data_IF_844927557913
#
_entry.id   IF_844927557913
#
_cell.length_a   1.000
_cell.length_b   1.000
_cell.length_c   1.000
_cell.angle_alpha   90.00
_cell.angle_beta   90.00
_cell.angle_gamma   90.00
#
_symmetry.space_group_name_H-M   'P 1'
#
loop_
_entity.id
_entity.type
_entity.pdbx_description
1 polymer ?
#
# COMPACT_ATOMS: atom_id res chain seq x y z
N UNK A 1 24.45 64.61 46.26
CA UNK A 1 23.74 64.04 45.41
C UNK A 1 23.35 64.63 43.93
N UNK A 2 24.07 63.97 42.93
CA UNK A 2 24.60 63.99 41.58
C UNK A 2 24.41 63.31 41.01
N UNK A 3 22.91 62.49 40.31
CA UNK A 3 22.99 61.12 39.39
C UNK A 3 23.73 60.78 38.11
N UNK A 4 24.69 60.36 37.91
CA UNK A 4 25.24 60.35 36.60
C UNK A 4 23.99 58.88 36.32
N UNK A 5 23.46 60.00 35.05
CA UNK A 5 22.90 59.23 33.93
C UNK A 5 23.28 58.11 33.60
N UNK A 6 22.93 56.60 33.83
CA UNK A 6 23.64 55.52 33.26
C UNK A 6 23.76 55.32 31.40
N UNK A 7 24.62 55.32 31.04
CA UNK A 7 24.64 55.39 29.55
C UNK A 7 24.04 54.31 29.27
N UNK A 8 22.83 54.29 28.17
CA UNK A 8 22.63 52.46 27.33
C UNK A 8 23.34 51.79 26.71
N UNK A 9 24.05 51.05 27.60
CA UNK A 9 24.81 50.16 26.60
C UNK A 9 24.20 49.01 26.12
N UNK A 10 24.68 48.72 24.84
CA UNK A 10 24.53 47.68 23.76
C UNK A 10 23.50 47.84 23.03
N UNK A 11 22.82 48.46 22.84
CA UNK A 11 21.98 48.32 21.04
C UNK A 11 22.52 47.95 20.09
N UNK A 12 23.05 46.64 20.01
CA UNK A 12 23.54 46.66 18.45
C UNK A 12 22.18 47.33 17.09
N UNK A 13 23.00 48.08 16.28
CA UNK A 13 22.48 48.92 15.34
C UNK A 13 22.61 48.01 13.96
N UNK A 14 20.83 47.60 13.48
CA UNK A 14 21.27 47.25 11.83
C UNK A 14 22.15 47.70 11.43
N UNK A 15 22.91 46.55 10.06
CA UNK A 15 24.21 47.10 8.97
C UNK A 15 23.07 48.01 8.20
N UNK A 16 23.74 48.77 7.20
CA UNK A 16 23.04 49.52 6.50
C UNK A 16 22.30 48.92 5.44
N UNK A 17 21.01 48.88 5.19
CA UNK A 17 20.73 48.22 4.28
C UNK A 17 19.88 49.09 3.49
N UNK A 18 19.98 48.85 2.29
CA UNK A 18 19.11 50.04 0.84
C UNK A 18 18.12 49.37 0.25
N UNK A 19 17.04 49.31 0.53
CA UNK A 19 15.66 48.67 -0.18
C UNK A 19 15.04 49.26 -1.52
N UNK A 20 15.60 49.00 -2.68
CA UNK A 20 14.88 49.90 -3.31
C UNK A 20 13.20 49.20 -3.69
N UNK A 21 12.50 50.62 -4.26
CA UNK A 21 10.70 49.93 -3.75
C UNK A 21 10.32 51.23 -5.25
N UNK A 22 10.06 50.23 -5.88
CA UNK A 22 9.42 50.83 -7.30
C UNK A 22 7.13 51.09 -7.16
N UNK A 23 6.82 52.69 -7.36
CA UNK A 23 5.88 52.50 -6.98
C UNK A 23 5.01 52.93 -8.46
N UNK A 24 3.84 52.25 -8.85
CA UNK A 24 3.14 52.13 -9.96
C UNK A 24 2.70 53.79 -10.49
N UNK A 25 2.11 54.19 -9.29
CA UNK A 25 1.51 55.64 -9.55
C UNK A 25 2.09 56.66 -8.66
N UNK A 26 1.87 57.97 -9.00
CA UNK A 26 1.98 59.24 -7.99
C UNK A 26 1.05 59.28 -6.81
N UNK A 27 1.24 60.15 -6.15
CA UNK A 27 0.46 59.97 -4.58
C UNK A 27 0.91 59.91 -3.32
N UNK A 28 0.10 60.17 -2.65
CA UNK A 28 0.50 60.14 -0.94
C UNK A 28 0.35 58.07 -0.54
N UNK A 29 1.20 57.91 0.15
CA UNK A 29 1.21 56.75 0.62
C UNK A 29 1.54 56.45 2.06
N UNK A 30 1.34 55.52 3.38
CA UNK A 30 1.69 55.15 4.59
C UNK A 30 2.38 54.38 4.29
N UNK A 31 3.92 54.47 5.14
CA UNK A 31 4.43 53.74 5.31
C UNK A 31 5.20 53.51 6.68
N UNK A 32 4.70 51.82 6.68
CA UNK A 32 5.12 51.36 7.96
C UNK A 32 5.93 50.29 8.09
N UNK A 33 7.46 50.15 8.39
CA UNK A 33 8.43 49.46 8.46
C UNK A 33 8.03 48.32 9.26
N UNK A 34 8.37 46.89 8.99
CA UNK A 34 7.71 45.54 9.97
C UNK A 34 8.65 44.62 9.78
N UNK A 35 9.60 44.20 11.37
CA UNK A 35 10.21 42.61 11.51
C UNK A 35 10.10 42.44 12.38
N UNK A 36 10.29 41.01 12.87
CA UNK A 36 10.15 40.69 14.28
C UNK A 36 11.16 40.71 15.37
N UNK A 37 12.57 40.73 15.15
CA UNK A 37 13.39 41.08 16.01
C UNK A 37 13.90 43.01 15.72
N UNK A 38 12.99 43.49 15.09
CA UNK A 38 13.66 44.91 15.16
C UNK A 38 12.64 45.80 15.11
N UNK A 39 12.51 46.75 15.90
CA UNK A 39 11.29 47.81 16.30
C UNK A 39 12.03 48.91 15.40
N UNK A 40 11.33 49.51 14.25
CA UNK A 40 12.13 50.70 13.57
C UNK A 40 11.29 51.76 14.21
N UNK A 41 12.46 53.46 13.52
CA UNK A 41 12.00 54.35 14.11
C UNK A 41 12.55 55.65 12.91
N UNK A 42 11.13 56.21 12.06
CA UNK A 42 10.09 56.58 12.71
C UNK A 42 9.70 54.80 12.31
N UNK A 43 8.25 54.65 13.49
CA UNK A 43 7.68 53.05 13.26
C UNK A 43 6.76 53.61 12.17
N UNK A 44 6.04 54.65 11.73
CA UNK A 44 5.24 54.79 10.53
C UNK A 44 5.90 56.56 10.07
N UNK A 45 5.32 56.50 8.95
CA UNK A 45 5.00 58.00 8.41
C UNK A 45 4.42 58.22 6.59
N UNK A 46 4.22 59.21 6.78
CA UNK A 46 3.23 59.90 4.99
C UNK A 46 4.45 59.94 4.11
N UNK A 47 4.27 59.61 3.15
CA UNK A 47 5.40 59.63 2.14
C UNK A 47 4.85 60.37 0.87
N UNK A 48 5.23 61.24 -0.04
CA UNK A 48 4.62 61.37 -1.11
C UNK A 48 5.44 61.59 -2.55
N UNK A 49 5.02 60.56 -3.24
CA UNK A 49 5.94 59.94 -4.41
C UNK A 49 5.11 60.52 -6.00
N UNK A 50 6.00 61.09 -6.59
CA UNK A 50 5.98 61.99 -7.65
C UNK A 50 6.68 61.41 -8.68
N UNK A 51 5.74 61.37 -10.22
CA UNK A 51 6.61 60.67 -11.30
C UNK A 51 7.93 60.93 -11.86
N UNK A 52 8.58 59.73 -11.31
CA UNK A 52 10.33 60.06 -12.09
C UNK A 52 11.15 60.52 -10.46
N UNK A 53 10.08 60.70 -9.40
CA UNK A 53 11.16 60.68 -8.37
C UNK A 53 12.00 60.25 -7.84
N UNK A 54 13.03 60.12 -6.99
CA UNK A 54 13.60 59.15 -5.99
C UNK A 54 13.53 59.50 -4.64
N UNK A 55 12.70 58.81 -4.22
CA UNK A 55 12.38 59.52 -2.16
C UNK A 55 13.81 58.08 -1.48
N UNK A 56 14.33 59.44 -1.12
CA UNK A 56 15.15 58.72 0.33
C UNK A 56 14.36 58.51 1.60
N UNK A 57 14.34 57.08 2.35
CA UNK A 57 13.73 57.36 3.78
C UNK A 57 15.19 56.93 4.65
N UNK A 58 15.21 57.28 5.85
CA UNK A 58 15.90 56.72 6.51
C UNK A 58 15.65 56.17 7.37
N UNK A 59 15.64 54.82 8.13
CA UNK A 59 15.01 54.32 9.32
C UNK A 59 16.03 53.80 9.99
N UNK A 60 15.75 53.87 11.29
CA UNK A 60 16.80 53.96 12.11
C UNK A 60 16.08 52.47 12.91
N UNK A 61 16.34 50.82 12.37
CA UNK A 61 16.42 49.98 13.21
C UNK A 61 16.77 49.81 14.44
N UNK A 62 16.26 49.10 15.70
CA UNK A 62 16.63 48.25 17.41
C UNK A 62 16.34 47.23 17.26
N UNK A 63 17.12 46.65 17.51
CA UNK A 63 17.02 45.09 17.86
C UNK A 63 16.33 45.10 19.05
N UNK A 64 15.01 44.52 19.09
CA UNK A 64 14.59 44.29 20.77
C UNK A 64 14.04 42.95 20.60
N UNK A 65 13.92 41.81 19.73
CA UNK A 65 13.76 40.16 20.29
C UNK A 65 14.82 39.71 19.20
N UNK A 66 14.87 38.69 19.76
CA UNK A 66 16.28 37.40 19.44
C UNK A 66 15.94 36.03 19.17
N UNK A 67 16.86 35.74 18.81
CA UNK A 67 16.49 34.40 17.91
C UNK A 67 16.58 33.25 18.72
N UNK A 68 16.54 31.81 18.82
CA UNK A 68 16.69 30.83 19.57
C UNK A 68 16.91 29.84 18.12
N UNK A 69 18.59 29.43 18.22
CA UNK A 69 18.77 28.38 17.27
C UNK A 69 18.80 27.11 18.01
N UNK A 70 18.61 25.97 16.82
CA UNK A 70 18.87 24.72 17.87
C UNK A 70 18.49 23.29 16.45
N UNK A 71 19.03 22.28 16.68
CA UNK A 71 18.46 20.83 15.71
C UNK A 71 17.65 20.02 16.30
N UNK A 72 17.20 19.85 15.35
CA UNK A 72 16.71 18.18 15.87
C UNK A 72 17.00 17.22 15.24
N UNK A 73 17.48 16.11 15.51
CA UNK A 73 17.92 14.52 15.06
C UNK A 73 17.48 13.48 15.79
N UNK A 74 17.73 12.53 14.81
CA UNK A 74 17.27 11.14 14.84
C UNK A 74 18.22 10.36 16.18
N UNK A 75 18.23 9.58 16.94
CA UNK A 75 18.35 9.06 18.00
C UNK A 75 20.38 8.67 17.53
N UNK A 76 20.37 8.14 15.69
CA UNK A 76 21.39 7.86 15.39
C UNK A 76 22.38 8.98 14.67
N UNK A 77 22.43 10.30 15.15
CA UNK A 77 22.14 11.74 14.69
C UNK A 77 21.95 11.80 13.27
N UNK A 78 21.85 11.53 12.89
CA UNK A 78 20.83 11.66 11.49
C UNK A 78 20.34 13.27 11.83
N UNK A 79 20.14 14.11 11.09
CA UNK A 79 19.75 15.18 10.59
C UNK A 79 17.83 15.22 10.04
N UNK A 80 16.64 15.69 10.87
CA UNK A 80 15.40 15.31 10.95
C UNK A 80 14.66 16.43 10.31
N UNK A 81 14.84 16.80 8.45
CA UNK A 81 14.10 17.67 8.30
C UNK A 81 12.55 17.36 8.36
N UNK A 82 12.25 18.91 7.87
CA UNK A 82 10.96 19.13 8.25
C UNK A 82 9.60 19.06 9.80
N UNK A 83 10.67 18.92 10.62
CA UNK A 83 9.83 18.49 12.28
C UNK A 83 9.10 19.73 12.73
N UNK A 84 7.86 20.24 12.99
CA UNK A 84 7.29 21.15 13.47
C UNK A 84 8.01 21.76 14.91
N UNK A 85 8.05 22.85 14.91
CA UNK A 85 9.27 22.92 16.34
C UNK A 85 8.33 24.62 17.06
N UNK A 86 8.05 24.45 18.64
CA UNK A 86 7.63 25.78 18.56
C UNK A 86 7.89 26.22 19.86
N UNK A 87 8.14 27.53 20.67
CA UNK A 87 8.45 27.75 21.24
C UNK A 87 7.37 28.50 22.30
N UNK A 88 6.83 28.04 23.16
CA UNK A 88 5.88 28.54 24.30
C UNK A 88 6.22 29.10 25.75
N UNK A 89 5.76 31.17 25.31
CA UNK A 89 6.51 31.56 26.66
C UNK A 89 5.46 30.84 27.68
N UNK A 90 6.39 31.18 29.03
CA UNK A 90 5.61 30.88 30.28
C UNK A 90 5.33 31.81 30.83
N UNK A 91 4.87 31.86 32.16
CA UNK A 91 4.35 32.75 33.49
C UNK A 91 3.48 34.21 32.72
N UNK A 92 4.04 35.22 32.71
CA UNK A 92 3.43 36.44 31.95
C UNK A 92 4.12 36.38 30.69
N UNK A 93 4.69 35.97 30.25
CA UNK A 93 4.99 35.72 29.01
C UNK A 93 3.83 34.16 28.15
N UNK A 94 3.23 33.90 28.56
CA UNK A 94 2.40 32.74 28.30
C UNK A 94 1.65 33.46 26.91
N UNK A 95 1.34 34.14 26.57
CA UNK A 95 0.40 35.00 25.77
C UNK A 95 1.67 35.02 23.84
N UNK A 96 2.71 34.40 24.15
CA UNK A 96 4.01 34.84 23.14
C UNK A 96 3.97 33.39 22.36
N UNK A 97 3.78 32.93 21.45
CA UNK A 97 4.19 31.76 21.01
C UNK A 97 4.75 32.33 19.67
N UNK A 98 6.57 31.47 19.02
CA UNK A 98 6.97 31.50 18.02
C UNK A 98 6.96 29.66 17.13
N UNK A 99 6.61 29.59 16.33
CA UNK A 99 6.90 28.37 15.14
C UNK A 99 8.12 28.08 14.40
N UNK A 100 8.44 27.28 13.69
CA UNK A 100 9.11 27.12 12.70
C UNK A 100 9.19 25.45 12.50
N UNK A 101 10.00 25.28 10.98
CA UNK A 101 9.96 23.63 10.47
C UNK A 101 11.47 23.64 10.44
N UNK A 102 11.77 22.80 10.56
CA UNK A 102 13.53 22.03 10.26
C UNK A 102 13.99 22.09 9.11
N UNK A 103 15.11 22.64 8.33
CA UNK A 103 15.47 22.56 7.31
C UNK A 103 16.41 21.45 6.82
N UNK A 104 16.80 20.63 5.98
CA UNK A 104 17.60 19.82 5.21
C UNK A 104 18.68 19.63 5.77
N UNK A 105 19.25 20.30 6.70
CA UNK A 105 19.96 19.93 8.34
C UNK A 105 19.84 19.47 9.41
N UNK A 106 18.50 19.57 9.28
CA UNK A 106 17.61 19.54 10.84
C UNK A 106 17.80 20.54 11.72
N UNK A 107 18.22 21.61 11.13
CA UNK A 107 18.20 22.98 11.92
C UNK A 107 17.09 23.74 12.29
N UNK A 108 16.89 24.31 13.22
CA UNK A 108 15.51 25.22 13.20
C UNK A 108 16.27 26.52 13.76
N UNK A 109 15.23 27.72 13.40
CA UNK A 109 15.62 29.06 14.14
C UNK A 109 14.24 30.15 14.30
N UNK A 110 13.77 29.42 15.59
CA UNK A 110 12.66 30.47 16.38
C UNK A 110 13.04 32.24 16.47
N UNK A 111 12.12 32.92 15.77
CA UNK A 111 12.72 34.46 16.11
C UNK A 111 11.53 35.34 16.30
N UNK A 112 11.85 36.55 16.84
CA UNK A 112 10.79 37.38 17.97
C UNK A 112 11.04 36.77 19.39
N UNK A 113 11.54 36.31 19.78
CA UNK A 113 11.48 35.77 21.44
C UNK A 113 11.93 37.26 22.18
N UNK A 114 11.21 37.17 23.62
CA UNK A 114 11.15 38.53 23.57
C UNK A 114 12.43 38.26 25.05
N UNK A 115 13.29 39.54 25.41
CA UNK A 115 14.11 39.32 26.46
C UNK A 115 13.27 39.47 27.63
N UNK A 116 13.96 38.71 28.61
CA UNK A 116 13.31 38.70 30.21
C UNK A 116 12.44 37.29 30.40
N UNK A 117 11.41 37.29 29.20
CA UNK A 117 10.70 35.82 28.78
C UNK A 117 11.59 34.77 29.26
N UNK A 118 10.56 33.79 29.59
CA UNK A 118 11.56 32.06 29.38
C UNK A 118 10.24 31.76 28.67
N UNK A 119 10.76 30.49 27.81
CA UNK A 119 10.11 29.61 26.80
C UNK A 119 10.41 28.09 26.58
N UNK A 120 9.28 27.45 27.00
CA UNK A 120 9.59 26.14 26.76
C UNK A 120 9.52 25.69 25.11
N UNK A 121 10.51 25.36 24.50
CA UNK A 121 11.27 24.93 23.01
C UNK A 121 10.65 23.46 23.15
N UNK A 122 9.96 22.92 22.03
CA UNK A 122 9.18 21.92 21.93
C UNK A 122 8.89 21.46 20.37
N UNK A 123 8.43 19.99 20.18
CA UNK A 123 7.79 19.38 18.92
C UNK A 123 6.28 20.07 19.52
N UNK A 124 5.70 20.61 18.31
CA UNK A 124 4.76 21.64 17.61
C UNK A 124 3.77 20.08 17.82
N UNK A 125 2.21 20.12 18.42
CA UNK A 125 1.24 18.93 18.37
C UNK A 125 1.24 18.39 16.83
N UNK A 126 0.84 19.79 15.52
CA UNK A 126 0.52 19.52 14.44
C UNK A 126 1.67 19.51 13.41
N UNK A 127 1.65 18.49 12.22
CA UNK A 127 2.95 18.21 11.46
C UNK A 127 3.98 17.46 12.08
N UNK A 128 3.73 16.72 12.51
CA UNK A 128 4.94 15.62 13.04
C UNK A 128 4.48 14.70 13.20
N UNK A 129 3.42 13.51 12.23
CA UNK A 129 2.71 12.63 12.55
C UNK A 129 3.70 11.81 12.29
N UNK A 130 5.17 11.79 11.47
CA UNK A 130 6.00 10.78 11.39
C UNK A 130 7.32 10.38 12.34
N UNK A 131 6.84 11.14 13.78
CA UNK A 131 7.79 11.37 15.38
C UNK A 131 6.73 10.72 16.26
N UNK A 132 7.51 9.52 16.84
CA UNK A 132 6.46 9.19 17.96
C UNK A 132 6.51 9.72 19.24
N UNK A 133 7.71 10.31 19.70
CA UNK A 133 8.33 11.33 20.95
C UNK A 133 9.68 11.83 20.58
N UNK A 134 9.97 12.75 21.16
CA UNK A 134 11.01 13.87 21.15
C UNK A 134 11.49 13.96 23.13
N UNK A 135 12.60 14.10 23.11
CA UNK A 135 13.56 14.21 24.37
C UNK A 135 14.38 15.48 24.12
N UNK A 136 14.91 16.44 25.18
CA UNK A 136 13.69 16.38 26.06
C UNK A 136 12.46 16.69 25.68
N UNK A 137 11.04 16.77 26.39
CA UNK A 137 9.65 16.60 25.95
C UNK A 137 9.69 18.07 25.56
N UNK A 138 10.51 19.18 26.71
CA UNK A 138 10.58 20.71 26.21
C UNK A 138 11.92 20.72 26.98
N UNK A 139 12.80 22.14 25.94
CA UNK A 139 13.68 22.36 26.34
C UNK A 139 13.15 23.97 27.17
N UNK A 140 13.48 23.99 28.41
CA UNK A 140 13.08 25.42 29.07
C UNK A 140 14.61 26.37 28.60
N UNK A 141 14.48 27.62 27.97
CA UNK A 141 15.17 28.48 27.72
C UNK A 141 14.85 29.91 28.18
N UNK A 142 15.95 31.03 28.78
CA UNK A 142 15.29 32.08 29.03
C UNK A 142 16.07 33.30 28.09
N UNK A 143 15.75 33.91 27.96
CA UNK A 143 15.86 34.91 26.44
C UNK A 143 16.47 36.37 26.99
N UNK A 144 18.15 36.30 27.13
CA UNK A 144 18.97 37.39 27.64
C UNK A 144 18.62 38.83 26.16
N UNK A 145 19.88 39.30 26.68
CA UNK A 145 19.86 40.29 25.23
C UNK A 145 21.25 39.86 24.43
N UNK A 146 21.13 38.30 23.58
CA UNK A 146 21.74 37.93 23.29
C UNK A 146 20.64 36.69 22.33
N UNK A 147 20.81 35.86 21.21
CA UNK A 147 20.63 35.11 20.29
C UNK A 147 20.71 33.64 21.32
N UNK A 148 20.10 32.80 21.37
CA UNK A 148 20.04 31.34 22.20
C UNK A 148 20.80 30.87 20.82
N UNK A 149 21.59 29.57 21.49
CA UNK A 149 22.50 28.70 20.34
C UNK A 149 22.30 27.14 21.19
N UNK A 150 22.84 26.56 20.67
CA UNK A 150 22.78 24.79 21.50
C UNK A 150 21.66 24.58 21.51
N UNK A 151 20.24 24.78 20.96
CA UNK A 151 19.14 23.98 21.43
C UNK A 151 19.27 22.80 20.55
N UNK A 152 19.40 21.57 21.48
CA UNK A 152 19.10 20.39 20.01
C UNK A 152 18.02 19.62 21.24
N UNK A 153 17.31 19.10 19.65
CA UNK A 153 16.62 17.83 20.51
C UNK A 153 16.38 16.75 20.11
N UNK A 154 16.17 15.72 20.58
CA UNK A 154 16.33 14.20 19.85
C UNK A 154 15.13 13.62 19.58
N UNK A 155 14.77 12.98 18.48
CA UNK A 155 13.05 12.47 17.94
C UNK A 155 13.58 11.31 17.68
N UNK A 156 12.37 10.37 17.74
CA UNK A 156 12.22 9.17 17.88
C UNK A 156 11.27 9.16 16.67
N UNK A 157 11.50 8.52 15.14
CA UNK A 157 10.62 8.21 14.08
C UNK A 157 9.53 7.32 14.78
N UNK A 158 8.28 7.20 13.96
CA UNK A 158 7.02 6.38 14.26
C UNK A 158 7.49 5.20 13.10
N UNK A 159 7.96 4.15 14.24
CA UNK A 159 8.08 2.81 13.25
C UNK A 159 6.64 2.34 12.71
N UNK A 160 5.87 2.82 11.62
CA UNK A 160 5.09 2.64 10.37
C UNK A 160 5.70 1.55 9.47
N UNK A 161 6.22 0.53 10.06
CA UNK A 161 6.65 -0.58 9.79
C UNK A 161 5.71 -2.12 10.49
N UNK A 162 5.32 -2.75 9.45
CA UNK A 162 4.66 -3.98 9.87
C UNK A 162 4.96 -5.50 9.49
N UNK A 163 6.07 -6.40 10.38
CA UNK A 163 6.76 -7.37 9.33
C UNK A 163 5.67 -8.59 9.57
N UNK A 164 5.37 -8.82 8.23
CA UNK A 164 4.85 -10.25 7.89
C UNK A 164 5.66 -11.40 7.63
N UNK A 165 5.96 -12.09 8.66
CA UNK A 165 6.38 -13.58 8.55
C UNK A 165 5.92 -14.95 8.23
N UNK A 166 6.00 -16.33 8.39
CA UNK A 166 5.33 -17.29 8.18
C UNK A 166 6.02 -18.33 8.23
N UNK A 167 5.42 -19.14 8.15
CA UNK A 167 6.10 -21.11 7.74
C UNK A 167 4.78 -21.73 7.12
N UNK A 168 5.65 -22.51 6.54
CA UNK A 168 3.99 -23.62 5.56
C UNK A 168 4.82 -24.87 6.07
N UNK A 169 3.79 -26.01 6.40
CA UNK A 169 3.70 -26.96 7.11
C UNK A 169 3.24 -28.07 5.69
N UNK A 170 4.53 -28.33 5.29
CA UNK A 170 4.31 -29.37 4.14
C UNK A 170 4.92 -30.55 4.13
N UNK A 171 5.05 -31.42 3.57
CA UNK A 171 6.11 -31.90 2.61
C UNK A 171 7.24 -31.64 2.03
N UNK A 172 8.74 -31.59 2.01
CA UNK A 172 9.57 -31.17 1.08
C UNK A 172 9.57 -31.40 -0.34
N UNK A 173 8.62 -32.01 -1.17
CA UNK A 173 8.67 -32.86 -2.19
C UNK A 173 7.69 -32.18 -2.84
N UNK A 174 6.82 -31.52 -1.85
CA UNK A 174 5.79 -29.78 -2.73
C UNK A 174 6.14 -28.49 -1.89
N UNK A 175 7.02 -28.54 -1.70
CA UNK A 175 8.02 -26.70 -1.43
C UNK A 175 8.06 -26.08 -2.81
N UNK A 176 8.54 -26.33 -3.80
CA UNK A 176 9.38 -25.79 -5.27
C UNK A 176 7.66 -25.63 -5.85
N UNK A 177 6.53 -26.11 -5.53
CA UNK A 177 5.06 -26.06 -6.53
C UNK A 177 4.18 -24.74 -5.16
N UNK A 178 4.92 -24.59 -4.11
CA UNK A 178 4.04 -23.44 -3.41
C UNK A 178 4.55 -21.89 -3.54
N UNK A 179 3.35 -21.30 -3.56
CA UNK A 179 3.77 -19.71 -3.55
C UNK A 179 2.54 -18.97 -2.63
N UNK A 180 3.20 -18.29 -1.51
CA UNK A 180 2.78 -17.41 -0.82
C UNK A 180 1.71 -16.10 -1.31
N UNK A 181 1.10 -15.94 -1.43
CA UNK A 181 0.42 -14.73 -2.05
C UNK A 181 -0.51 -13.29 -0.94
N UNK A 182 0.08 -12.55 -0.83
CA UNK A 182 -0.25 -11.16 -0.30
C UNK A 182 -1.32 -10.67 -0.82
N UNK A 183 -2.47 -10.24 -0.38
CA UNK A 183 -3.60 -9.65 -0.84
C UNK A 183 -4.09 -8.21 0.01
N UNK A 184 -4.43 -6.75 -0.65
CA UNK A 184 -5.54 -6.40 0.36
C UNK A 184 -6.96 -6.83 0.26
N UNK A 185 -7.95 -6.76 1.92
CA UNK A 185 -8.75 -7.31 1.80
C UNK A 185 -10.01 -6.45 0.82
N UNK A 186 -9.68 -5.27 0.43
CA UNK A 186 -10.48 -4.56 -0.75
C UNK A 186 -10.30 -5.08 -1.93
N UNK A 187 -9.11 -5.85 -2.58
CA UNK A 187 -9.07 -6.26 -3.53
C UNK A 187 -8.09 -7.56 -3.03
N UNK A 188 -8.71 -8.82 -3.76
CA UNK A 188 -8.62 -10.28 -4.16
C UNK A 188 -8.28 -10.47 -5.11
N UNK A 189 -8.10 -9.64 -6.13
CA UNK A 189 -7.48 -9.98 -7.71
C UNK A 189 -6.02 -9.58 -8.19
N UNK A 190 -5.61 -8.99 -7.58
CA UNK A 190 -3.97 -8.13 -8.18
C UNK A 190 -3.50 -8.55 -6.36
N UNK A 191 -2.64 -9.48 -6.80
CA UNK A 191 -1.43 -10.03 -5.01
C UNK A 191 -0.49 -8.45 -5.23
N UNK A 192 -0.93 -7.97 -4.07
CA UNK A 192 0.40 -7.62 -3.80
C UNK A 192 1.66 -7.24 -3.82
N UNK A 193 1.95 -8.23 -3.03
CA UNK A 193 3.06 -8.94 -3.21
C UNK A 193 3.36 -10.82 -3.33
N UNK A 194 4.04 -11.55 -4.24
CA UNK A 194 3.89 -13.19 -4.38
C UNK A 194 5.47 -14.05 -3.98
N UNK A 195 5.68 -14.63 -2.86
CA UNK A 195 7.16 -15.17 -2.51
C UNK A 195 6.60 -16.91 -2.57
N UNK A 196 7.67 -18.01 -3.75
CA UNK A 196 7.75 -18.56 -3.72
C UNK A 196 8.76 -19.49 -2.46
N UNK A 197 8.42 -20.61 -2.48
CA UNK A 197 9.00 -21.27 -1.08
C UNK A 197 9.81 -21.46 -1.51
N UNK A 198 10.22 -22.25 -2.55
CA UNK A 198 11.17 -22.94 -3.30
C UNK A 198 11.91 -24.59 -2.54
N UNK A 199 12.40 -24.48 -1.69
CA UNK A 199 12.94 -25.66 -0.31
C UNK A 199 12.79 -24.89 0.89
N UNK A 200 12.39 -23.95 1.30
CA UNK A 200 11.97 -23.10 2.35
C UNK A 200 11.05 -23.43 2.79
N UNK A 201 11.03 -23.96 4.21
CA UNK A 201 9.43 -23.91 5.18
C UNK A 201 9.01 -22.71 5.34
N UNK A 202 10.09 -21.58 5.58
CA UNK A 202 9.42 -20.54 6.18
C UNK A 202 9.53 -19.31 5.03
N UNK A 203 8.62 -18.52 4.37
CA UNK A 203 8.77 -17.12 4.03
C UNK A 203 8.47 -15.83 5.22
N UNK A 204 9.19 -14.87 4.04
CA UNK A 204 9.32 -13.45 4.75
C UNK A 204 8.75 -12.46 3.34
N UNK A 205 7.44 -11.92 3.77
CA UNK A 205 7.37 -10.55 3.03
C UNK A 205 8.42 -9.19 3.25
N UNK A 206 8.76 -8.57 2.81
CA UNK A 206 8.93 -7.26 2.57
C UNK A 206 8.27 -5.84 3.64
N UNK A 207 8.40 -5.50 4.49
CA UNK A 207 7.70 -4.61 5.49
C UNK A 207 6.80 -3.98 5.06
N UNK A 208 5.19 -4.05 5.62
CA UNK A 208 4.34 -3.34 4.99
C UNK A 208 4.13 -2.22 5.81
N UNK A 209 2.69 -1.19 5.46
CA UNK A 209 2.41 -0.30 6.08
C UNK A 209 1.87 -0.31 7.69
N UNK A 210 1.78 0.19 8.78
CA UNK A 210 1.18 -0.21 10.04
C UNK A 210 0.24 0.96 9.67
N UNK A 211 -1.02 0.85 8.25
CA UNK A 211 -1.92 1.60 8.34
C UNK A 211 -3.40 1.19 9.08
N UNK A 212 -3.38 -0.35 9.67
CA UNK A 212 -4.53 -0.78 10.19
C UNK A 212 -5.20 -1.59 9.01
N UNK A 213 -5.06 -1.41 8.11
CA UNK A 213 -5.66 -1.85 7.01
C UNK A 213 -5.41 -3.77 7.43
N UNK A 214 -7.33 -4.51 6.60
CA UNK A 214 -7.25 -5.58 6.56
C UNK A 214 -6.68 -6.45 4.92
N UNK A 215 -5.06 -7.60 5.18
CA UNK A 215 -4.58 -7.89 4.43
C UNK A 215 -5.18 -9.33 4.45
N UNK A 216 -5.15 -10.33 3.47
CA UNK A 216 -5.36 -11.71 3.28
C UNK A 216 -4.16 -12.86 2.81
N UNK A 217 -3.23 -13.03 3.13
CA UNK A 217 -2.31 -14.39 2.84
C UNK A 217 -2.90 -15.54 2.48
N UNK A 218 -3.21 -15.82 1.10
CA UNK A 218 -3.24 -17.49 0.36
C UNK A 218 -1.76 -17.79 0.19
N UNK A 219 -2.19 -19.36 0.37
CA UNK A 219 -1.31 -19.76 -0.46
C UNK A 219 -2.17 -20.82 -1.71
N UNK A 220 -0.73 -20.63 -2.77
CA UNK A 220 -0.94 -21.29 -4.20
C UNK A 220 -0.45 -22.29 -4.09
N UNK A 221 -0.76 -23.07 -5.12
CA UNK A 221 -0.21 -24.61 -5.90
C UNK A 221 -0.14 -24.56 -7.15
N UNK A 222 0.52 -24.80 -7.56
CA UNK A 222 0.88 -25.62 -9.31
C UNK A 222 0.75 -26.94 -9.41
N UNK A 223 0.08 -27.33 -8.53
CA UNK A 223 -0.14 -29.18 -8.38
C UNK A 223 -1.33 -29.14 -9.01
N UNK A 224 -1.34 -30.37 -9.59
CA UNK A 224 -2.02 -30.81 -10.60
C UNK A 224 -3.73 -31.37 -9.76
N UNK A 225 -4.76 -30.67 -9.73
CA UNK A 225 -5.95 -31.16 -9.11
C UNK A 225 -6.57 -32.39 -9.43
N UNK A 226 -6.10 -32.92 -10.87
CA UNK A 226 -6.45 -34.14 -11.22
C UNK A 226 -5.75 -35.40 -10.30
N UNK A 227 -4.38 -35.43 -9.73
CA UNK A 227 -3.59 -36.50 -9.89
C UNK A 227 -3.93 -36.13 -7.95
N UNK A 228 -4.47 -34.76 -7.81
CA UNK A 228 -3.81 -34.75 -6.10
C UNK A 228 -5.53 -34.12 -5.43
N UNK A 229 -5.69 -34.19 -4.45
CA UNK A 229 -7.09 -33.72 -3.84
C UNK A 229 -6.23 -32.50 -2.45
N UNK A 230 -6.17 -31.66 -2.18
CA UNK A 230 -6.02 -30.48 -1.37
C UNK A 230 -6.59 -29.14 -1.06
N UNK A 231 -6.84 -28.61 0.04
CA UNK A 231 -7.02 -27.57 0.07
C UNK A 231 -6.02 -26.56 0.37
N UNK A 232 -6.11 -25.18 0.01
CA UNK A 232 -5.39 -24.05 -0.16
C UNK A 232 -5.95 -23.21 1.00
N UNK A 233 -4.82 -23.08 2.30
CA UNK A 233 -5.24 -22.88 3.24
C UNK A 233 -5.25 -20.87 3.24
N UNK A 234 -6.23 -19.81 3.26
CA UNK A 234 -6.02 -18.56 3.48
C UNK A 234 -6.29 -18.08 4.85
N UNK A 235 -5.71 -16.53 5.25
CA UNK A 235 -5.86 -16.03 6.42
C UNK A 235 -5.53 -14.46 6.47
N UNK A 236 -6.89 -13.78 7.27
CA UNK A 236 -7.04 -12.77 7.19
C UNK A 236 -6.03 -11.79 8.45
N UNK A 237 -5.72 -11.37 8.74
CA UNK A 237 -5.34 -10.17 9.36
C UNK A 237 -5.03 -8.75 9.25
N UNK A 238 -5.20 -7.96 10.50
CA UNK A 238 -4.78 -6.84 10.48
C UNK A 238 -3.64 -6.22 10.86
N UNK A 239 -3.09 -5.07 9.76
CA UNK A 239 -1.67 -4.69 9.82
C UNK A 239 -1.65 -3.47 11.22
N UNK A 240 -2.15 -4.14 12.49
CA UNK A 240 -2.27 -3.43 13.50
C UNK A 240 -1.14 -4.22 14.54
N UNK A 241 -0.14 -3.69 15.24
CA UNK A 241 1.18 -4.17 15.73
C UNK A 241 2.54 -4.03 15.16
N UNK A 242 3.61 -4.40 15.41
CA UNK A 242 4.82 -4.93 14.46
C UNK A 242 5.26 -5.35 13.39
N UNK A 243 4.88 -7.24 14.01
CA UNK A 243 5.25 -8.36 14.10
C UNK A 243 3.44 -8.67 13.73
N UNK A 244 3.72 -9.80 12.80
CA UNK A 244 2.51 -10.93 12.51
C UNK A 244 3.34 -12.54 12.10
N UNK A 245 3.57 -13.50 12.63
CA UNK A 245 3.67 -15.00 12.29
C UNK A 245 2.49 -15.64 11.62
N UNK A 246 2.45 -16.34 10.71
CA UNK A 246 1.68 -16.99 9.73
C UNK A 246 1.71 -18.46 9.83
N UNK A 247 1.33 -19.43 10.31
CA UNK A 247 1.60 -21.01 9.78
C UNK A 247 0.07 -21.55 9.07
N UNK A 248 0.78 -21.82 7.79
CA UNK A 248 0.23 -22.41 6.87
C UNK A 248 -0.04 -24.28 6.85
N UNK A 249 -0.95 -24.54 6.58
CA UNK A 249 -0.44 -26.11 6.40
C UNK A 249 -1.17 -26.56 5.30
N UNK A 250 0.15 -27.36 4.62
CA UNK A 250 -0.35 -27.92 2.93
C UNK A 250 -0.19 -29.29 3.16
N UNK A 251 -1.19 -30.13 3.31
CA UNK A 251 -1.22 -31.82 3.32
C UNK A 251 -1.89 -32.39 1.69
N UNK A 252 -1.16 -32.73 0.55
CA UNK A 252 -1.92 -32.89 -0.34
C UNK A 252 -2.08 -34.58 -0.18
N UNK A 253 -3.30 -35.08 -0.40
CA UNK A 253 -3.48 -36.14 -0.76
C UNK A 253 -3.28 -37.28 -2.38
N UNK A 254 -2.68 -37.65 -2.41
CA UNK A 254 -2.85 -38.13 -3.99
C UNK A 254 -3.93 -38.89 -4.45
N UNK A 255 -4.65 -38.82 -5.43
CA UNK A 255 -5.96 -39.82 -5.64
C UNK A 255 -5.52 -40.28 -6.03
N UNK A 256 -5.63 -41.65 -5.66
CA UNK A 256 -5.60 -42.78 -5.85
C UNK A 256 -6.14 -43.16 -7.74
N UNK A 257 -5.94 -43.62 -8.76
CA UNK A 257 -5.99 -43.80 -10.18
C UNK A 257 -7.70 -44.86 -9.72
N UNK A 258 -8.62 -44.26 -10.20
CA UNK A 258 -9.90 -44.55 -10.41
C UNK A 258 -9.94 -45.57 -11.20
N UNK A 259 -9.63 -46.58 -10.92
CA UNK A 259 -9.65 -48.60 -11.42
C UNK A 259 -10.61 -48.83 -11.86
N UNK A 260 -11.18 -47.71 -13.00
CA UNK A 260 -12.32 -47.86 -14.22
C UNK A 260 -12.35 -49.28 -14.05
N UNK A 261 -13.41 -50.21 -13.75
CA UNK A 261 -14.13 -51.77 -13.51
C UNK A 261 -14.60 -51.24 -14.84
N UNK A 262 -13.75 -51.66 -15.97
CA UNK A 262 -14.12 -52.01 -17.26
C UNK A 262 -15.76 -52.55 -17.42
N UNK A 263 -16.29 -51.67 -18.05
CA UNK A 263 -17.89 -51.83 -17.80
C UNK A 263 -18.07 -53.19 -18.60
N UNK A 264 -17.49 -53.74 -19.50
CA UNK A 264 -17.49 -55.03 -20.20
C UNK A 264 -17.32 -56.42 -18.98
N UNK A 265 -16.42 -56.22 -18.34
CA UNK A 265 -16.41 -57.02 -17.14
C UNK A 265 -18.02 -57.15 -16.17
N UNK A 266 -18.81 -56.72 -16.04
CA UNK A 266 -20.36 -56.55 -15.41
C UNK A 266 -21.18 -57.33 -16.76
N UNK A 267 -20.64 -57.56 -18.10
CA UNK A 267 -21.58 -57.68 -19.23
C UNK A 267 -21.04 -59.66 -19.34
N UNK A 268 -20.04 -59.46 -19.68
CA UNK A 268 -19.28 -60.90 -20.11
C UNK A 268 -19.21 -61.86 -19.08
N UNK A 269 -19.77 -62.06 -17.66
CA UNK A 269 -19.89 -62.37 -16.57
C UNK A 269 -21.16 -63.58 -16.71
N UNK A 270 -22.57 -62.39 -17.29
CA UNK A 270 -23.99 -63.16 -17.35
C UNK A 270 -23.36 -63.76 -18.66
N UNK A 271 -23.12 -62.86 -19.34
CA UNK A 271 -23.03 -63.14 -21.15
C UNK A 271 -22.22 -64.92 -20.99
N UNK A 272 -21.30 -65.00 -20.73
CA UNK A 272 -20.44 -66.32 -20.30
C UNK A 272 -21.35 -67.49 -19.72
N UNK A 273 -21.67 -67.19 -18.76
CA UNK A 273 -22.73 -68.15 -17.88
C UNK A 273 -23.52 -69.00 -18.51
N UNK A 274 -24.99 -67.36 -19.47
CA UNK A 274 -25.75 -67.78 -20.55
C UNK A 274 -25.01 -69.14 -21.20
N UNK A 275 -24.06 -68.91 -22.23
CA UNK A 275 -23.23 -69.13 -23.14
C UNK A 275 -23.29 -70.77 -22.75
N UNK A 276 -22.76 -70.71 -21.39
CA UNK A 276 -22.48 -72.05 -21.02
C UNK A 276 -23.62 -72.66 -20.44
N UNK A 277 -25.16 -71.93 -20.08
CA UNK A 277 -26.28 -72.75 -20.10
C UNK A 277 -26.82 -72.95 -20.84
N UNK A 278 -26.30 -72.14 -22.09
CA UNK A 278 -27.22 -72.44 -23.78
C UNK A 278 -26.50 -73.58 -24.34
N UNK A 279 -24.82 -73.96 -24.21
CA UNK A 279 -24.44 -75.32 -24.21
C UNK A 279 -24.82 -76.42 -23.42
N UNK A 280 -24.97 -76.54 -22.32
CA UNK A 280 -25.89 -77.41 -21.94
C UNK A 280 -27.05 -77.70 -22.02
N UNK A 281 -28.03 -76.75 -22.73
CA UNK A 281 -29.34 -77.22 -22.41
C UNK A 281 -29.04 -77.57 -24.28
N UNK A 282 -28.54 -77.61 -25.45
CA UNK A 282 -28.13 -77.73 -26.84
C UNK A 282 -29.40 -78.51 -27.11
N UNK A 283 -29.68 -79.84 -26.79
CA UNK A 283 -30.45 -80.28 -27.06
C UNK A 283 -31.82 -80.07 -27.12
N UNK A 284 -32.56 -78.95 -26.17
CA UNK A 284 -34.03 -78.23 -25.92
C UNK A 284 -34.10 -77.18 -26.64
N UNK A 285 -32.55 -76.25 -27.18
CA UNK A 285 -32.39 -75.35 -28.28
C UNK A 285 -32.73 -75.39 -29.38
N UNK A 286 -31.93 -76.22 -29.80
CA UNK A 286 -31.75 -76.42 -31.38
C UNK A 286 -33.02 -76.32 -32.15
N UNK A 287 -34.25 -77.67 -31.45
CA UNK A 287 -35.42 -77.52 -32.27
C UNK A 287 -36.34 -75.72 -31.96
N UNK A 288 -35.80 -75.13 -30.71
CA UNK A 288 -36.42 -73.83 -30.98
C UNK A 288 -35.92 -72.66 -31.95
N UNK A 289 -34.36 -73.02 -31.59
CA UNK A 289 -34.03 -71.86 -32.78
C UNK A 289 -34.60 -72.34 -34.00
N UNK A 290 -34.83 -73.64 -34.69
CA UNK A 290 -35.35 -74.14 -36.26
C UNK A 290 -36.24 -73.56 -36.31
N UNK A 291 -37.48 -73.33 -34.80
CA UNK A 291 -38.64 -73.06 -35.11
C UNK A 291 -38.68 -71.37 -35.20
N UNK A 292 -37.78 -71.19 -34.90
CA UNK A 292 -37.93 -69.48 -34.64
C UNK A 292 -37.12 -69.05 -36.55
N UNK A 293 -36.28 -69.55 -36.68
CA UNK A 293 -35.65 -69.87 -38.39
C UNK A 293 -37.04 -70.07 -39.17
N UNK A 294 -37.66 -70.87 -38.86
CA UNK A 294 -38.78 -71.16 -39.96
C UNK A 294 -39.77 -69.88 -39.84
N UNK A 295 -40.18 -69.23 -38.22
CA UNK A 295 -40.96 -67.77 -38.61
C UNK A 295 -40.34 -66.86 -38.97
N UNK A 296 -38.96 -66.38 -38.57
CA UNK A 296 -38.35 -65.33 -39.89
C UNK A 296 -38.21 -65.42 -41.16
N UNK A 297 -38.21 -67.16 -40.96
CA UNK A 297 -38.40 -67.24 -42.86
C UNK A 297 -39.88 -66.67 -43.91
N UNK A 298 -40.64 -66.83 -42.97
CA UNK A 298 -41.95 -66.63 -43.13
C UNK A 298 -42.56 -65.61 -43.21
N UNK A 299 -41.49 -64.59 -42.43
CA UNK A 299 -42.03 -62.79 -42.47
C UNK A 299 -41.10 -62.73 -43.45
N UNK A 300 -40.36 -62.94 -44.15
CA UNK A 300 -39.43 -62.52 -44.93
C UNK A 300 -40.17 -63.01 -46.68
N UNK A 301 -41.07 -64.17 -46.58
CA UNK A 301 -41.47 -64.40 -47.76
C UNK A 301 -42.89 -63.55 -47.89
N UNK A 302 -43.37 -62.84 -47.02
CA UNK A 302 -44.49 -62.04 -47.08
C UNK A 302 -43.45 -60.39 -47.87
N UNK A 303 -42.40 -60.21 -47.43
CA UNK A 303 -41.49 -59.06 -47.79
C UNK A 303 -41.27 -58.61 -49.53
N UNK A 304 -41.55 -60.19 -50.13
CA UNK A 304 -40.85 -60.03 -51.08
C UNK A 304 -42.17 -59.89 -52.40
N UNK A 305 -43.47 -59.84 -52.35
CA UNK A 305 -44.49 -60.21 -53.07
C UNK A 305 -44.90 -58.81 -53.39
N UNK A 306 -44.21 -57.59 -53.19
CA UNK A 306 -44.81 -56.52 -53.42
C UNK A 306 -43.64 -55.37 -53.77
N UNK A 307 -42.83 -55.51 -54.81
CA UNK A 307 -42.25 -54.90 -55.24
C UNK A 307 -41.37 -55.13 -56.75
N UNK A 308 -42.35 -55.39 -57.97
CA UNK A 308 -41.56 -55.53 -59.18
C UNK A 308 -42.53 -54.48 -59.90
N UNK A 309 -42.09 -53.64 -60.69
CA UNK A 309 -43.28 -52.74 -61.51
C UNK A 309 -42.19 -51.39 -62.02
N UNK A 310 -42.15 -51.83 -63.15
CA UNK A 310 -41.15 -50.79 -64.43
C UNK A 310 -39.84 -50.07 -63.45
N UNK A 311 -38.49 -50.23 -64.13
CA UNK A 311 -37.43 -49.45 -64.32
C UNK A 311 -37.35 -49.48 -65.89
N UNK A 312 -36.59 -48.96 -66.71
CA UNK A 312 -35.82 -47.74 -65.99
C UNK A 312 -35.73 -46.09 -66.95
N UNK A 313 -34.92 -45.45 -66.72
CA UNK A 313 -34.51 -44.68 -67.61
C UNK A 313 -33.55 -43.42 -66.79
N UNK A 314 -31.97 -43.14 -66.77
CA UNK A 314 -31.04 -42.58 -67.16
C UNK A 314 -30.77 -40.89 -66.64
N UNK A 315 -29.67 -40.60 -66.74
CA UNK A 315 -28.91 -39.50 -66.67
C UNK A 315 -28.63 -38.73 -65.68
N UNK A 316 -27.29 -38.72 -65.68
CA UNK A 316 -26.55 -37.14 -64.76
C UNK A 316 -26.40 -36.42 -63.87
N UNK A 317 -25.59 -36.79 -63.03
CA UNK A 317 -24.09 -35.92 -62.81
C UNK A 317 -24.51 -34.92 -62.22
N UNK A 318 -23.76 -34.16 -60.86
CA UNK A 318 -23.08 -33.09 -60.68
C UNK A 318 -24.05 -31.96 -59.82
N UNK A 319 -23.48 -31.83 -58.60
CA UNK A 319 -23.19 -29.96 -58.30
C UNK A 319 -24.64 -29.43 -58.42
N UNK A 320 -24.97 -28.65 -56.95
CA UNK A 320 -24.12 -27.43 -56.63
C UNK A 320 -24.12 -27.36 -55.28
N UNK A 321 -22.91 -26.97 -54.62
CA UNK A 321 -22.58 -26.03 -53.34
C UNK A 321 -23.74 -24.65 -52.50
N UNK A 322 -23.90 -24.57 -51.54
CA UNK A 322 -23.48 -23.67 -50.52
C UNK A 322 -24.81 -22.37 -49.95
N UNK A 323 -24.89 -22.26 -48.66
CA UNK A 323 -25.21 -21.25 -47.92
C UNK A 323 -26.89 -20.96 -48.03
N UNK A 324 -28.10 -19.87 -47.44
CA UNK A 324 -27.01 -18.85 -46.48
C UNK A 324 -29.17 -18.79 -45.61
N UNK A 325 -28.81 -17.84 -44.89
CA UNK A 325 -27.97 -17.24 -43.73
C UNK A 325 -28.84 -16.20 -42.74
N UNK A 326 -28.51 -15.92 -41.40
CA UNK A 326 -29.39 -14.75 -40.69
C UNK A 326 -30.81 -15.36 -39.75
N UNK A 327 -31.58 -14.77 -39.00
CA UNK A 327 -30.49 -13.63 -38.20
C UNK A 327 -29.64 -14.08 -37.30
#
# INVERSE_FOLDING_TARGET
MSGRRASPQGRARMPALIVPVSWQSPGQYYFKPMMKEFRFEPSSQMIEVQEGQNLRITITGFRTAYSCYGTVSSLNGDPEQGVAVEAVGQKDCSIYGEDTVTDEDGKFRLRGLLPGCMYHVQLKAEGNDHIERALPHHRVIEVGNNDVDDVNIIVFRQINQFDLSGNVITSSEYLSTLWVKLYRSENLDNPIQTVSLGQSLFFHFPPLLRDGENYVVLLDSTLPRSQYDYVLPQVSFTAVGYHKHITLVFSPTRKLPEQDIAQGSYIALPLTLLLLLAGYNHDKLIPLLLQLTSRLQGVRALGQAASEGSGPEDMKRQTKKQKTRRT
#
